data_IF_603374583407
#
_entry.id   IF_603374583407
#
_cell.length_a   1.000
_cell.length_b   1.000
_cell.length_c   1.000
_cell.angle_alpha   90.00
_cell.angle_beta   90.00
_cell.angle_gamma   90.00
#
_symmetry.space_group_name_H-M   'P 1'
#
loop_
_entity.id
_entity.type
_entity.pdbx_description
1 polymer ?
#
# COMPACT_ATOMS: atom_id res chain seq x y z
N UNK A 1 -10.95 15.04 2.03
CA UNK A 1 -9.80 14.59 1.51
C UNK A 1 -9.70 13.25 1.10
N UNK A 2 -8.39 12.67 0.29
CA UNK A 2 -8.53 11.74 -0.01
C UNK A 2 -8.21 10.85 1.28
N UNK A 3 -8.81 9.44 1.53
CA UNK A 3 -8.52 8.86 2.79
C UNK A 3 -7.11 7.87 2.26
N UNK A 4 -6.64 8.42 3.41
CA UNK A 4 -5.48 7.49 3.46
C UNK A 4 -4.80 6.13 4.39
N UNK A 5 -4.48 4.98 3.30
CA UNK A 5 -4.46 3.95 3.47
C UNK A 5 -2.95 4.11 4.50
N UNK A 6 -3.20 3.36 6.17
CA UNK A 6 -2.43 3.18 7.21
C UNK A 6 -1.48 1.80 7.21
N UNK A 7 -0.34 1.50 6.41
CA UNK A 7 0.28 0.63 6.58
C UNK A 7 1.41 0.35 7.40
N UNK A 8 2.49 -0.30 7.72
CA UNK A 8 3.62 -0.48 8.82
C UNK A 8 4.69 -0.42 7.60
N UNK A 9 5.38 -0.13 8.25
CA UNK A 9 6.93 0.02 7.66
C UNK A 9 7.68 -0.83 8.50
N UNK A 10 8.18 -2.05 7.39
CA UNK A 10 8.98 -3.05 7.38
C UNK A 10 10.66 -2.46 8.79
N UNK A 11 11.00 -1.67 8.48
CA UNK A 11 12.07 -1.34 8.80
C UNK A 11 11.92 -0.89 10.37
N UNK A 12 11.34 -0.17 10.89
CA UNK A 12 10.55 0.52 12.12
C UNK A 12 9.82 0.51 13.13
N UNK A 13 8.64 -0.24 12.02
CA UNK A 13 7.19 -0.70 12.62
C UNK A 13 6.66 0.43 12.74
N UNK A 14 6.92 1.55 12.35
CA UNK A 14 6.28 2.72 12.46
C UNK A 14 5.18 2.89 11.02
N UNK A 15 3.90 4.06 11.73
CA UNK A 15 2.52 4.07 10.51
C UNK A 15 3.49 4.45 9.37
N UNK A 16 3.16 4.13 8.05
CA UNK A 16 2.74 4.65 6.88
C UNK A 16 1.46 5.08 6.14
N UNK A 17 1.62 6.00 5.83
CA UNK A 17 0.20 6.33 5.22
C UNK A 17 0.01 6.53 3.67
N UNK A 18 -0.49 5.66 2.48
CA UNK A 18 -0.52 5.78 1.94
C UNK A 18 -2.05 6.23 0.60
N UNK A 19 -1.93 7.05 -0.06
CA UNK A 19 -2.89 7.58 -1.27
C UNK A 19 -3.24 6.39 -1.86
N UNK A 20 -4.04 5.75 -1.94
CA UNK A 20 -4.91 4.54 -2.91
C UNK A 20 -4.68 4.99 -4.26
N UNK A 21 -5.24 6.08 -4.47
CA UNK A 21 -5.57 6.54 -6.00
C UNK A 21 -3.87 7.10 -6.56
N UNK A 22 -2.73 7.13 -5.92
CA UNK A 22 -1.33 7.15 -6.73
C UNK A 22 -0.80 5.82 -6.40
N UNK A 23 -1.07 4.53 -6.20
CA UNK A 23 -0.35 3.32 -5.67
C UNK A 23 -0.99 2.93 -7.54
N UNK A 24 0.18 2.42 -8.46
CA UNK A 24 0.36 2.15 -9.57
C UNK A 24 0.44 0.34 -10.06
N UNK A 25 1.05 -0.39 -8.87
CA UNK A 25 1.06 -1.34 -8.45
C UNK A 25 1.46 -2.02 -7.15
N UNK A 26 1.15 -3.22 -6.59
CA UNK A 26 1.71 -3.53 -5.39
C UNK A 26 2.55 -5.13 -5.88
N UNK A 27 3.34 -5.67 -5.10
CA UNK A 27 4.05 -6.74 -5.34
C UNK A 27 4.65 -7.40 -4.54
N UNK A 28 5.40 -8.54 -4.27
CA UNK A 28 6.31 -9.08 -3.48
C UNK A 28 7.41 -9.22 -4.26
N UNK A 29 8.48 -8.96 -3.44
CA UNK A 29 9.87 -8.67 -3.61
C UNK A 29 10.62 -9.96 -2.99
N UNK A 30 11.07 -10.73 -3.47
CA UNK A 30 11.71 -11.79 -3.25
C UNK A 30 12.94 -11.41 -2.49
N UNK A 31 13.02 -11.82 -1.10
CA UNK A 31 14.14 -11.82 -0.43
C UNK A 31 13.32 -12.93 1.00
N UNK A 32 14.22 -12.70 2.00
CA UNK A 32 14.21 -13.76 3.38
C UNK A 32 14.11 -12.33 4.39
N UNK A 33 12.88 -12.24 4.66
CA UNK A 33 11.45 -12.83 4.58
C UNK A 33 11.04 -11.70 3.25
N UNK A 34 9.90 -12.30 2.55
CA UNK A 34 9.49 -11.70 1.20
C UNK A 34 8.76 -10.31 1.83
N UNK A 35 8.99 -8.95 1.17
CA UNK A 35 9.02 -7.98 1.31
C UNK A 35 7.74 -7.91 -0.01
N UNK A 36 6.85 -6.77 1.19
CA UNK A 36 5.23 -6.85 0.08
C UNK A 36 5.65 -5.19 -0.07
N UNK A 37 5.75 -4.91 -1.53
CA UNK A 37 6.16 -3.73 -1.94
C UNK A 37 5.19 -2.76 -3.06
N UNK A 38 4.65 -1.49 -2.40
CA UNK A 38 3.41 -1.15 -2.89
C UNK A 38 4.63 0.50 -3.74
N UNK A 39 4.40 0.05 -5.38
CA UNK A 39 5.29 1.00 -6.19
C UNK A 39 3.85 2.41 -6.68
N UNK A 40 4.57 3.70 -7.03
CA UNK A 40 3.87 4.78 -7.18
C UNK A 40 4.63 5.46 -8.44
N UNK A 41 4.31 5.02 -9.57
CA UNK A 41 4.81 5.15 -11.18
C UNK A 41 6.36 4.23 -11.04
N UNK A 42 7.54 4.75 -11.83
CA UNK A 42 8.33 4.19 -12.01
C UNK A 42 10.05 4.57 -10.82
N UNK A 43 9.75 5.82 -10.22
CA UNK A 43 10.95 6.16 -9.49
C UNK A 43 10.70 6.47 -7.77
N UNK A 44 9.21 5.72 -7.33
CA UNK A 44 9.26 5.80 -5.89
C UNK A 44 8.82 4.24 -5.81
N UNK A 45 8.76 3.77 -4.42
CA UNK A 45 8.68 1.98 -3.93
C UNK A 45 8.73 2.16 -2.31
N UNK A 46 7.99 1.41 -1.92
CA UNK A 46 7.29 1.92 -0.57
C UNK A 46 7.56 0.26 -0.21
N UNK A 47 8.13 -0.13 1.13
CA UNK A 47 8.26 -1.59 1.32
C UNK A 47 6.77 -1.12 2.81
N UNK A 48 6.19 -2.58 3.20
CA UNK A 48 5.32 -2.68 3.84
C UNK A 48 5.26 -4.16 4.60
N UNK A 49 4.97 -4.10 6.09
CA UNK A 49 4.87 -5.31 6.91
C UNK A 49 3.89 -5.88 6.62
N UNK A 50 2.57 -5.81 5.79
CA UNK A 50 1.55 -6.17 5.52
C UNK A 50 1.60 -7.48 4.61
N UNK A 51 0.77 -8.15 4.70
CA UNK A 51 1.23 -9.16 3.29
C UNK A 51 0.41 -8.58 1.76
N UNK A 52 1.19 -9.58 0.77
CA UNK A 52 0.16 -9.01 -0.88
C UNK A 52 -1.19 -8.66 -0.38
N UNK A 53 -2.07 -10.00 0.00
CA UNK A 53 -3.27 -9.86 -0.30
C UNK A 53 -4.13 -8.61 0.69
N UNK A 54 -3.43 -8.91 1.77
CA UNK A 54 -3.96 -7.66 3.38
C UNK A 54 -3.55 -6.26 1.95
N UNK A 55 -2.38 -5.91 1.65
CA UNK A 55 -2.29 -4.50 0.88
C UNK A 55 -3.17 -4.60 0.02
N UNK A 56 -3.19 -5.29 -0.84
CA UNK A 56 -4.42 -4.81 -1.84
C UNK A 56 -5.83 -4.89 -1.84
N UNK A 57 -6.32 -5.67 -0.81
CA UNK A 57 -7.73 -5.78 -0.02
C UNK A 57 -7.81 -4.05 0.60
N UNK A 58 -6.96 -4.22 0.88
CA UNK A 58 -7.02 -2.62 2.04
C UNK A 58 -7.07 -1.51 0.77
N UNK A 59 -6.18 -1.63 0.14
CA UNK A 59 -6.22 -0.39 -0.55
C UNK A 59 -7.32 -0.03 -2.12
N UNK A 60 -7.70 -1.41 -2.03
CA UNK A 60 -9.14 -1.52 -3.24
C UNK A 60 -10.80 -1.02 -2.41
N UNK A 61 -10.58 -1.65 -0.92
CA UNK A 61 -11.62 -1.37 -0.04
C UNK A 61 -11.34 0.45 0.02
N UNK A 62 -10.63 0.84 -0.11
CA UNK A 62 -10.16 2.24 0.36
C UNK A 62 -11.02 3.20 -0.97
N UNK A 63 -9.97 2.36 -2.57
CA UNK A 63 -10.97 3.18 -3.86
C UNK A 63 -12.52 3.02 -3.67
N UNK A 64 -12.86 2.12 -3.38
CA UNK A 64 -14.14 1.59 -3.52
C UNK A 64 -15.23 3.01 -2.60
N UNK A 65 -14.66 3.15 -1.99
CA UNK A 65 -15.11 4.03 -0.04
C UNK A 65 -15.14 5.65 -0.74
N UNK A 66 -14.02 5.77 -1.83
CA UNK A 66 -13.82 6.84 -2.68
C UNK A 66 -14.86 7.07 -3.93
N UNK A 67 -15.39 6.30 -4.50
CA UNK A 67 -16.31 6.04 -5.63
C UNK A 67 -18.09 6.65 -5.15
N UNK A 68 -18.18 6.53 -3.73
CA UNK A 68 -19.58 6.54 -3.04
C UNK A 68 -20.09 7.56 -2.31
N UNK A 69 -18.54 8.88 -2.32
CA UNK A 69 -19.29 10.31 -1.99
C UNK A 69 -19.40 10.81 -3.14
N UNK A 70 -19.83 10.58 -4.29
CA UNK A 70 -20.50 11.07 -5.69
C UNK A 70 -21.99 11.85 -5.81
#
# INVERSE_FOLDING_TARGET
MPKLCQFTSPADGKPVYVNPALVSVVYTFKGEPPDTVIAFGKDFMLGVAESLEETVSRLDRAMAAQGTEG
#
